data_IF_032285519680
#
_entry.id   IF_032285519680
#
_cell.length_a   1.000
_cell.length_b   1.000
_cell.length_c   1.000
_cell.angle_alpha   90.00
_cell.angle_beta   90.00
_cell.angle_gamma   90.00
#
_symmetry.space_group_name_H-M   'P 1'
#
loop_
_entity.id
_entity.type
_entity.pdbx_description
1 polymer ?
#
# COMPACT_ATOMS: atom_id res chain seq x y z
N UNK A 1 25.32 -0.75 27.23
CA UNK A 1 25.16 -1.39 26.70
C UNK A 1 23.89 -1.82 26.00
N UNK A 2 22.91 -1.43 24.84
CA UNK A 2 22.16 -2.21 25.11
C UNK A 2 21.83 -3.47 25.22
N UNK A 3 20.31 -3.95 25.85
CA UNK A 3 20.38 -5.28 26.26
C UNK A 3 19.81 -6.09 25.03
N UNK A 4 20.55 -7.10 25.00
CA UNK A 4 20.50 -8.43 24.00
C UNK A 4 18.77 -8.91 24.67
N UNK A 5 18.11 -8.56 23.38
CA UNK A 5 16.81 -9.50 23.43
C UNK A 5 17.21 -10.99 23.55
N UNK A 6 16.27 -12.01 24.42
CA UNK A 6 16.54 -13.73 23.96
C UNK A 6 15.70 -13.88 22.28
N UNK A 7 16.08 -15.23 21.80
CA UNK A 7 15.85 -15.05 20.68
C UNK A 7 14.31 -14.59 20.50
N UNK A 8 13.39 -15.77 21.21
CA UNK A 8 11.99 -15.60 20.54
C UNK A 8 11.35 -14.44 20.84
N UNK A 9 11.89 -13.30 21.98
CA UNK A 9 11.57 -12.16 21.53
C UNK A 9 11.93 -11.26 20.27
N UNK A 10 12.93 -11.53 19.93
CA UNK A 10 13.66 -11.47 18.78
C UNK A 10 13.22 -11.52 17.00
N UNK A 11 12.58 -12.89 17.55
CA UNK A 11 12.00 -13.41 16.26
C UNK A 11 10.62 -13.25 16.50
N UNK A 12 9.81 -12.72 17.22
CA UNK A 12 8.92 -12.16 17.08
C UNK A 12 8.65 -11.04 16.68
N UNK A 13 9.38 -10.09 17.54
CA UNK A 13 9.51 -8.76 16.88
C UNK A 13 9.96 -8.47 15.42
N UNK A 14 10.50 -9.19 14.80
CA UNK A 14 11.39 -9.18 13.32
C UNK A 14 10.39 -9.81 12.24
N UNK A 15 9.27 -10.28 12.73
CA UNK A 15 8.30 -11.14 12.61
C UNK A 15 9.00 -12.93 11.73
N UNK A 16 9.86 -13.07 12.35
CA UNK A 16 11.00 -14.04 12.07
C UNK A 16 11.61 -13.60 11.09
N UNK A 17 12.18 -12.49 11.02
CA UNK A 17 13.33 -11.87 10.46
C UNK A 17 12.94 -11.53 9.05
N UNK A 18 11.65 -11.55 8.61
CA UNK A 18 11.32 -11.45 7.44
C UNK A 18 10.83 -9.48 7.36
N UNK A 19 10.78 -8.70 8.05
CA UNK A 19 10.71 -7.35 7.91
C UNK A 19 11.81 -6.88 7.16
N UNK A 20 11.65 -6.09 6.52
CA UNK A 20 12.87 -5.73 5.78
C UNK A 20 13.19 -6.46 4.51
N UNK A 21 12.20 -7.48 4.09
CA UNK A 21 12.69 -8.19 3.28
C UNK A 21 11.55 -7.70 2.33
N UNK A 22 12.37 -8.07 0.45
CA UNK A 22 11.16 -6.99 -0.23
C UNK A 22 10.54 -8.29 -1.12
N UNK A 23 9.08 -8.05 -1.42
CA UNK A 23 8.18 -8.86 -1.57
C UNK A 23 7.00 -8.37 -2.83
N UNK A 24 6.26 -8.83 -2.91
CA UNK A 24 5.04 -8.94 -4.41
C UNK A 24 5.49 -7.43 -5.19
N UNK A 25 6.58 -8.49 -6.09
CA UNK A 25 7.61 -7.89 -7.40
C UNK A 25 6.72 -7.58 -8.45
N UNK A 26 6.65 -6.18 -8.96
CA UNK A 26 6.06 -5.76 -10.25
C UNK A 26 7.18 -5.35 -11.40
N UNK A 27 6.97 -5.79 -12.55
CA UNK A 27 7.79 -5.52 -13.69
C UNK A 27 6.99 -4.11 -14.67
N UNK A 28 8.06 -3.17 -14.73
CA UNK A 28 7.45 -2.31 -15.61
C UNK A 28 7.30 -3.06 -17.43
N UNK A 29 6.26 -2.49 -17.79
CA UNK A 29 6.64 -3.15 -19.45
C UNK A 29 7.60 -3.33 -20.31
N UNK A 30 8.41 -1.91 -20.12
CA UNK A 30 9.67 -1.89 -20.53
C UNK A 30 10.71 -1.99 -19.93
N UNK A 31 10.40 -2.74 -18.66
CA UNK A 31 11.64 -3.36 -18.00
C UNK A 31 12.42 -2.19 -17.18
N UNK A 32 11.92 -0.97 -17.26
CA UNK A 32 12.84 -0.11 -17.10
C UNK A 32 12.82 -0.09 -15.21
N UNK A 33 11.74 -0.21 -14.57
CA UNK A 33 11.43 -0.33 -13.28
C UNK A 33 10.68 -1.41 -12.57
N UNK A 34 10.95 -1.71 -10.90
CA UNK A 34 10.63 -2.75 -10.34
C UNK A 34 10.25 -2.22 -9.21
N UNK A 35 8.67 -2.33 -9.13
CA UNK A 35 8.02 -2.05 -7.85
C UNK A 35 7.83 -2.90 -6.89
N UNK A 36 7.80 -3.00 -5.38
CA UNK A 36 8.22 -3.88 -4.33
C UNK A 36 7.47 -3.58 -2.90
N UNK A 37 7.42 -4.17 -2.01
CA UNK A 37 6.66 -3.97 -0.60
C UNK A 37 8.02 -3.98 0.19
N UNK A 38 7.77 -3.17 1.02
CA UNK A 38 9.26 -3.90 1.93
C UNK A 38 8.95 -2.71 3.32
N UNK A 39 8.99 -3.28 4.39
CA UNK A 39 9.57 -2.33 5.52
C UNK A 39 10.38 -1.80 5.30
N UNK A 40 10.39 -0.40 6.14
CA UNK A 40 11.70 0.39 6.29
C UNK A 40 12.79 -0.07 6.70
N UNK A 41 12.41 -1.21 7.75
CA UNK A 41 13.95 -1.62 8.64
C UNK A 41 12.91 -2.93 9.26
N UNK A 42 14.34 -3.76 9.91
CA UNK A 42 14.00 -5.24 10.42
C UNK A 42 12.91 -5.43 11.46
N UNK A 43 13.01 -4.14 12.13
CA UNK A 43 11.94 -3.99 13.53
C UNK A 43 10.92 -3.14 12.92
N UNK A 44 10.69 -2.51 11.51
CA UNK A 44 9.57 -1.60 11.61
C UNK A 44 8.28 -2.48 10.63
N UNK A 45 7.45 -2.93 11.06
CA UNK A 45 6.26 -3.67 10.79
C UNK A 45 5.20 -2.55 9.72
N UNK A 46 5.59 -1.61 9.79
CA UNK A 46 4.67 -1.15 8.19
C UNK A 46 5.37 -0.94 6.91
N UNK A 47 4.86 -1.99 6.59
CA UNK A 47 4.96 -2.07 4.76
C UNK A 47 4.68 -0.97 4.00
N UNK A 48 5.91 -0.39 3.24
CA UNK A 48 5.68 0.60 2.49
C UNK A 48 5.84 0.13 1.05
N UNK A 49 5.06 0.85 -0.15
CA UNK A 49 5.42 0.94 -1.61
C UNK A 49 6.80 1.53 -1.77
N UNK A 50 7.50 0.50 -2.98
CA UNK A 50 8.98 1.16 -3.01
C UNK A 50 9.14 0.89 -4.84
N UNK A 51 9.84 1.71 -5.64
CA UNK A 51 9.97 1.48 -6.90
C UNK A 51 12.22 1.42 -6.74
N UNK A 52 12.14 0.55 -7.71
CA UNK A 52 13.70 0.26 -7.80
C UNK A 52 13.55 0.62 -9.86
N UNK A 53 15.00 1.76 -9.84
CA UNK A 53 15.04 2.47 -11.45
C UNK A 53 16.03 1.11 -11.64
N UNK A 54 15.88 0.40 -12.86
CA UNK A 54 16.51 -0.61 -13.08
C UNK A 54 18.14 0.05 -13.68
N UNK A 55 18.17 1.00 -14.25
CA UNK A 55 19.22 1.49 -15.19
C UNK A 55 20.20 2.45 -14.02
N UNK A 56 19.85 2.97 -12.96
CA UNK A 56 20.75 3.63 -11.62
C UNK A 56 21.09 2.68 -10.48
N UNK A 57 20.19 1.60 -10.48
CA UNK A 57 20.20 0.58 -9.37
C UNK A 57 19.44 1.52 -8.14
N UNK A 58 18.77 2.65 -8.41
CA UNK A 58 18.57 3.46 -7.01
C UNK A 58 16.95 2.97 -7.03
N UNK A 59 16.41 2.94 -5.34
CA UNK A 59 15.55 2.39 -4.74
C UNK A 59 14.80 3.92 -4.62
N UNK A 60 13.76 3.98 -4.73
CA UNK A 60 13.02 5.38 -3.88
C UNK A 60 11.65 4.98 -3.27
N UNK A 61 11.37 5.02 -2.29
CA UNK A 61 10.15 5.28 -1.01
C UNK A 61 8.99 5.86 -2.26
N UNK A 62 7.91 5.19 -2.68
CA UNK A 62 7.13 6.14 -3.61
C UNK A 62 6.06 6.34 -2.47
N UNK A 63 5.23 5.40 -1.61
CA UNK A 63 4.02 5.42 -0.48
C UNK A 63 4.52 4.95 0.66
N UNK A 64 4.43 5.74 1.60
CA UNK A 64 5.07 5.57 3.49
C UNK A 64 3.37 5.44 3.79
N UNK A 65 2.62 4.80 4.59
CA UNK A 65 1.29 4.41 4.72
C UNK A 65 1.65 5.73 6.43
N UNK A 66 2.17 5.83 7.18
CA UNK A 66 2.20 6.98 8.25
C UNK A 66 2.26 8.37 7.33
N UNK A 67 2.79 8.65 6.29
CA UNK A 67 2.53 10.13 5.44
C UNK A 67 1.61 9.86 4.86
N UNK A 68 0.72 9.02 4.45
CA UNK A 68 -0.79 9.10 4.10
C UNK A 68 -1.65 8.94 4.87
N UNK A 69 -1.67 8.61 6.01
CA UNK A 69 -2.56 8.98 7.00
C UNK A 69 -2.37 10.03 7.55
N UNK A 70 -1.99 11.23 7.77
CA UNK A 70 -1.24 12.47 7.84
C UNK A 70 -0.14 12.02 9.47
N UNK A 71 0.91 12.36 8.69
CA UNK A 71 2.15 11.91 9.76
C UNK A 71 2.23 13.20 10.54
N UNK A 72 1.48 13.93 11.22
CA UNK A 72 2.16 14.64 12.33
C UNK A 72 1.67 14.43 13.52
N UNK A 73 2.60 14.99 14.30
CA UNK A 73 3.17 14.31 15.94
C UNK A 73 1.74 14.57 17.00
N UNK A 74 0.40 14.88 16.32
CA UNK A 74 -0.70 14.49 17.32
C UNK A 74 -1.22 13.31 16.80
N UNK A 75 -0.30 12.53 17.89
CA UNK A 75 -1.22 11.24 19.09
C UNK A 75 -1.66 10.57 18.19
N UNK A 76 -1.59 9.06 17.57
CA UNK A 76 -1.94 8.40 17.42
C UNK A 76 -2.71 7.61 19.28
N UNK A 77 -3.94 8.42 19.24
CA UNK A 77 -4.36 8.17 20.87
C UNK A 77 -4.09 6.58 20.97
N UNK A 78 -4.19 6.26 22.55
CA UNK A 78 -3.94 5.51 23.19
C UNK A 78 -5.37 4.43 22.91
N UNK A 79 -6.44 5.12 21.93
CA UNK A 79 -7.80 4.67 21.92
C UNK A 79 -7.47 4.25 20.43
N UNK A 80 -6.97 4.87 19.76
CA UNK A 80 -6.63 4.57 18.31
C UNK A 80 -5.90 2.83 17.97
N UNK A 81 -4.45 3.10 18.61
CA UNK A 81 -3.92 1.92 18.83
C UNK A 81 -4.27 0.75 19.83
N UNK A 82 -5.01 0.84 20.82
CA UNK A 82 -6.03 0.01 21.12
C UNK A 82 -6.97 -0.67 20.54
N UNK A 83 -7.35 0.26 19.33
CA UNK A 83 -8.62 0.01 18.69
C UNK A 83 -7.94 -1.15 17.60
N UNK A 84 -6.91 -0.89 17.03
CA UNK A 84 -5.99 -1.47 15.90
C UNK A 84 -5.27 -2.99 16.41
N UNK A 85 -4.85 -2.72 17.45
CA UNK A 85 -4.42 -4.14 18.68
C UNK A 85 -5.91 -5.24 18.83
N UNK A 86 -6.81 -4.36 19.53
CA UNK A 86 -8.29 -5.71 19.50
C UNK A 86 -8.70 -6.20 17.87
N UNK A 87 -8.49 -5.14 16.83
CA UNK A 87 -8.87 -6.14 15.94
C UNK A 87 -8.04 -6.80 15.02
N UNK A 88 -6.78 -6.96 15.51
CA UNK A 88 -5.99 -8.30 14.92
C UNK A 88 -5.76 -7.74 13.59
N UNK A 89 -5.52 -6.44 12.92
CA UNK A 89 -4.65 -5.90 11.70
C UNK A 89 -3.43 -6.25 11.69
N UNK A 90 -2.91 -7.58 11.57
CA UNK A 90 -1.41 -8.09 11.73
C UNK A 90 -0.53 -7.50 10.57
N UNK A 91 -0.92 -7.04 9.69
CA UNK A 91 -0.26 -6.03 8.72
C UNK A 91 0.26 -4.59 8.84
N UNK A 92 -0.02 -4.05 9.14
CA UNK A 92 0.59 -2.34 9.53
C UNK A 92 1.21 -2.32 7.90
N UNK A 93 0.29 -1.10 7.35
CA UNK A 93 0.90 -0.48 5.94
C UNK A 93 0.28 -1.03 4.79
N UNK A 94 0.89 -0.80 3.90
CA UNK A 94 0.48 -1.14 2.23
C UNK A 94 0.87 -2.97 2.09
N UNK A 95 -0.41 -3.17 2.10
CA UNK A 95 -0.27 -4.92 2.33
C UNK A 95 -0.22 -5.94 0.62
N UNK A 96 -1.15 -5.25 -0.46
CA UNK A 96 -0.46 -5.18 -1.51
C UNK A 96 -0.90 -4.36 -2.30
N UNK A 97 -1.02 -4.29 -3.76
CA UNK A 97 -0.53 -3.35 -4.71
C UNK A 97 -1.02 -4.12 -5.97
N UNK A 98 -1.36 -3.12 -7.25
CA UNK A 98 -1.82 -3.44 -8.49
C UNK A 98 -1.11 -2.41 -9.30
N UNK A 99 -0.07 -2.63 -10.38
CA UNK A 99 0.40 -1.23 -11.40
C UNK A 99 -0.10 -1.22 -12.50
N UNK A 100 -0.24 -0.19 -13.30
CA UNK A 100 -0.32 -0.77 -14.42
C UNK A 100 0.63 -1.31 -15.65
N UNK A 101 0.15 -1.42 -16.40
CA UNK A 101 1.27 -1.36 -17.65
C UNK A 101 2.77 -0.99 -17.37
N UNK A 102 3.20 0.21 -17.49
CA UNK A 102 4.44 0.36 -17.72
C UNK A 102 5.02 1.16 -16.23
N UNK A 103 3.97 0.53 -15.10
CA UNK A 103 4.44 1.03 -14.04
C UNK A 103 4.42 2.64 -13.62
N UNK A 104 4.01 3.08 -13.99
CA UNK A 104 3.76 4.42 -13.92
C UNK A 104 3.08 4.83 -12.86
N UNK A 105 1.78 3.93 -12.82
CA UNK A 105 0.96 4.05 -11.17
C UNK A 105 0.14 2.82 -10.94
N UNK A 106 0.44 3.02 -9.63
CA UNK A 106 0.02 1.76 -8.51
C UNK A 106 -1.52 2.52 -8.13
N UNK A 107 -2.32 1.25 -7.73
CA UNK A 107 -3.44 1.72 -6.63
C UNK A 107 -3.15 0.68 -6.23
N UNK A 108 -3.77 0.46 -4.45
CA UNK A 108 -3.81 0.12 -3.15
C UNK A 108 -4.88 0.87 -2.29
N UNK A 109 -5.69 -0.45 -1.63
CA UNK A 109 -5.56 -0.22 -0.57
C UNK A 109 -4.88 -0.05 0.75
N UNK A 110 -6.02 1.18 1.52
CA UNK A 110 -5.01 1.55 3.35
C UNK A 110 -6.40 1.98 4.09
N UNK A 111 -6.45 1.68 5.23
CA UNK A 111 -7.32 1.59 5.87
C UNK A 111 -8.62 1.73 5.83
N UNK A 112 -8.97 1.02 4.64
CA UNK A 112 -10.46 0.95 3.74
C UNK A 112 -10.47 1.79 2.73
N UNK A 113 -9.36 2.84 2.73
CA UNK A 113 -9.77 3.32 1.43
C UNK A 113 -8.28 3.51 0.46
N UNK A 114 -9.20 3.58 -0.70
CA UNK A 114 -8.58 3.58 -2.13
C UNK A 114 -7.42 4.86 -1.96
N UNK A 115 -6.21 4.93 -2.71
CA UNK A 115 -5.01 5.48 -3.16
C UNK A 115 -4.71 5.29 -4.74
N UNK A 116 -3.70 6.24 -5.16
CA UNK A 116 -3.30 5.67 -6.21
C UNK A 116 -1.59 6.37 -6.11
N UNK A 117 -0.59 6.27 -6.35
CA UNK A 117 0.37 6.57 -6.13
C UNK A 117 1.34 6.50 -7.76
N UNK A 118 1.98 7.83 -8.19
CA UNK A 118 2.38 8.22 -9.32
C UNK A 118 4.03 7.40 -9.08
N UNK A 119 4.68 6.24 -9.51
CA UNK A 119 6.06 5.82 -9.74
C UNK A 119 7.18 6.88 -10.20
N UNK A 120 6.51 8.15 -10.54
CA UNK A 120 7.66 8.70 -11.36
C UNK A 120 7.57 9.61 -10.74
N UNK A 121 6.64 10.77 -10.36
CA UNK A 121 6.67 12.10 -9.01
C UNK A 121 6.79 11.41 -7.86
N UNK A 122 6.30 10.23 -7.06
CA UNK A 122 5.87 9.66 -6.08
C UNK A 122 5.13 10.15 -5.80
N UNK A 123 3.94 11.43 -6.09
CA UNK A 123 2.83 11.56 -5.60
C UNK A 123 1.67 10.34 -5.38
N UNK A 124 1.10 10.95 -3.97
CA UNK A 124 0.12 9.78 -3.59
C UNK A 124 -1.28 10.91 -3.33
N UNK A 125 -2.25 10.20 -3.79
CA UNK A 125 -3.54 10.57 -3.46
C UNK A 125 -4.59 9.81 -3.19
N UNK A 126 -5.65 10.16 -2.74
CA UNK A 126 -6.90 9.75 -1.94
C UNK A 126 -7.39 9.70 -3.51
N UNK A 127 -8.36 8.52 -3.70
CA UNK A 127 -9.65 8.72 -4.26
C UNK A 127 -11.15 8.49 -3.48
N UNK A 128 -12.19 9.37 -4.09
CA UNK A 128 -12.94 9.58 -3.28
C UNK A 128 -14.13 8.64 -3.49
N UNK A 129 -14.24 7.42 -2.84
CA UNK A 129 -14.84 6.24 -3.32
C UNK A 129 -15.40 5.78 -1.79
N UNK A 130 -16.77 5.39 -2.29
CA UNK A 130 -17.49 3.91 -0.55
C UNK A 130 -16.18 3.51 -0.32
N UNK A 131 -16.04 2.98 1.18
CA UNK A 131 -14.95 2.17 1.66
C UNK A 131 -15.67 1.38 2.74
N UNK A 132 -15.50 -0.13 2.84
CA UNK A 132 -14.18 -0.18 2.75
C UNK A 132 -13.84 -0.63 0.86
N UNK A 133 -12.62 -0.66 0.51
CA UNK A 133 -11.99 -0.90 -0.42
C UNK A 133 -11.25 -2.04 -0.86
N UNK A 134 -12.21 -3.22 -1.16
CA UNK A 134 -10.55 -4.20 -1.67
C UNK A 134 -10.48 -4.59 -2.98
N UNK A 135 -9.24 -5.10 -3.78
CA UNK A 135 -8.61 -5.07 -4.72
C UNK A 135 -8.56 -4.47 -5.99
N UNK A 136 -7.80 -3.40 -5.50
CA UNK A 136 -7.70 -2.11 -6.51
C UNK A 136 -6.68 -2.49 -7.65
N UNK A 137 -7.02 -2.29 -8.95
CA UNK A 137 -6.91 -2.45 -10.31
C UNK A 137 -6.81 -1.38 -11.12
N UNK A 138 -5.31 -1.28 -11.19
CA UNK A 138 -5.70 0.16 -12.40
C UNK A 138 -5.37 -1.03 -13.70
N UNK A 139 -6.42 0.10 -14.86
CA UNK A 139 -6.24 -0.52 -15.84
C UNK A 139 -4.96 0.07 -16.41
N UNK A 140 -4.86 -0.98 -18.01
CA UNK A 140 -3.09 -1.13 -18.36
C UNK A 140 -2.89 0.46 -18.84
N UNK A 141 -3.83 1.36 -19.32
CA UNK A 141 -3.33 2.65 -19.44
C UNK A 141 -3.44 3.65 -17.74
N UNK A 142 -3.52 3.35 -17.01
CA UNK A 142 -3.15 4.05 -15.66
C UNK A 142 -4.01 5.24 -15.16
N UNK A 143 -4.83 4.99 -16.21
CA UNK A 143 -6.34 6.36 -15.92
C UNK A 143 -7.60 5.78 -15.12
N UNK A 144 -7.95 4.60 -14.80
CA UNK A 144 -8.95 4.33 -14.51
C UNK A 144 -8.63 3.04 -13.18
N UNK A 145 -9.35 2.76 -12.33
CA UNK A 145 -9.07 2.03 -11.06
C UNK A 145 -10.49 1.17 -10.84
N UNK A 146 -10.25 -0.19 -10.81
CA UNK A 146 -11.85 -0.84 -10.77
C UNK A 146 -11.38 -1.46 -8.99
N UNK A 147 -12.34 -1.51 -8.32
CA UNK A 147 -12.17 -2.37 -6.89
C UNK A 147 -13.73 -2.57 -6.77
N UNK A 148 -13.34 -3.33 -5.64
CA UNK A 148 -14.67 -4.13 -4.73
C UNK A 148 -14.87 -3.36 -3.63
N UNK A 149 -16.13 -2.81 -3.70
CA UNK A 149 -16.74 -2.64 -2.10
C UNK A 149 -18.29 -2.69 -1.99
N UNK A 150 -18.63 -3.01 -0.75
CA UNK A 150 -20.17 -3.59 -0.65
C UNK A 150 -20.51 -4.66 -1.23
N UNK A 151 -19.63 -5.78 -1.93
CA UNK A 151 -20.23 -6.86 -2.59
C UNK A 151 -20.26 -6.11 -3.88
N UNK A 152 -20.27 -5.39 -4.63
CA UNK A 152 -20.16 -4.75 -5.72
C UNK A 152 -18.58 -4.67 -6.80
N UNK A 153 -18.94 -4.80 -7.95
CA UNK A 153 -17.62 -4.26 -8.34
C UNK A 153 -17.53 -2.81 -9.20
N UNK A 154 -16.75 -1.57 -8.93
CA UNK A 154 -16.80 -0.56 -9.00
C UNK A 154 -15.67 -0.12 -9.98
N UNK A 155 -15.35 0.89 -10.76
CA UNK A 155 -14.66 1.80 -11.71
C UNK A 155 -14.96 3.37 -11.58
N UNK A 156 -13.51 3.86 -11.12
CA UNK A 156 -13.29 5.35 -10.66
C UNK A 156 -12.26 5.56 -11.58
N UNK A 157 -12.41 6.93 -12.30
CA UNK A 157 -11.34 7.41 -12.91
C UNK A 157 -10.44 8.56 -12.40
N UNK A 158 -8.85 8.00 -12.28
CA UNK A 158 -7.86 8.78 -11.64
C UNK A 158 -8.08 10.34 -11.43
N UNK A 159 -8.08 10.55 -12.56
CA UNK A 159 -8.43 12.43 -12.75
C UNK A 159 -9.44 12.98 -12.18
N UNK A 160 -10.09 12.38 -11.62
CA UNK A 160 -11.20 12.77 -10.63
C UNK A 160 -12.80 12.89 -11.17
N UNK A 161 -12.99 11.70 -12.23
CA UNK A 161 -14.39 11.88 -12.76
C UNK A 161 -15.24 10.96 -11.74
N UNK A 162 -16.25 10.44 -12.74
CA UNK A 162 -17.34 9.64 -11.63
C UNK A 162 -17.01 8.58 -11.56
N UNK A 163 -17.23 7.66 -9.90
CA UNK A 163 -17.36 6.05 -9.57
C UNK A 163 -18.37 5.60 -10.56
N UNK A 164 -18.42 4.61 -10.49
CA UNK A 164 -19.70 3.86 -11.03
C UNK A 164 -19.08 2.46 -10.97
N UNK A 165 -20.86 1.98 -10.45
CA UNK A 165 -20.82 0.49 -10.20
C UNK A 165 -20.87 -0.45 -11.46
N UNK A 166 -20.34 -1.02 -12.11
CA UNK A 166 -19.70 -2.02 -12.79
C UNK A 166 -21.14 -3.76 -12.71
N UNK A 167 -20.82 -4.41 -11.54
CA UNK A 167 -21.88 -5.19 -11.73
C UNK A 167 -22.28 -5.08 -10.05
N UNK A 168 -23.40 -5.30 -9.48
CA UNK A 168 -23.74 -5.69 -8.30
C UNK A 168 -24.29 -7.42 -8.51
N UNK A 169 -24.42 -7.74 -7.06
CA UNK A 169 -25.79 -8.81 -7.04
C UNK A 169 -26.85 -8.20 -7.08
N UNK A 170 -28.07 -9.22 -8.22
CA UNK A 170 -29.15 -8.42 -8.31
C UNK A 170 -29.90 -9.14 -6.66
N UNK A 171 -30.36 -9.35 -6.04
CA UNK A 171 -31.44 -9.50 -5.09
C UNK A 171 -32.22 -10.14 -5.67
#
# INVERSE_FOLDING_TARGET
MPERLSFPRQHARTQRFTLGLPRSFSIAGDGSRVAFLRSPGGEDPNTCLWVLDVETATERLVADPRTILGGGEEQLSEQEMARRERARETAAGIVAYAGDRDLRVAAFGLAGRLFVADFVSSEVRELPVPGPVFDPRPDPTGRRVAYVSEGALHVIDIGGGQDRVLAADND
#
